data_IF_200131895801
#
_entry.id   IF_200131895801
#
_cell.length_a   1.000
_cell.length_b   1.000
_cell.length_c   1.000
_cell.angle_alpha   90.00
_cell.angle_beta   90.00
_cell.angle_gamma   90.00
#
_symmetry.space_group_name_H-M   'P 1'
#
loop_
_entity.id
_entity.type
_entity.pdbx_description
1 polymer ?
#
# COMPACT_ATOMS: atom_id res chain seq x y z
N UNK A 1 35.05 15.32 1.37
CA UNK A 1 34.30 14.35 2.11
C UNK A 1 32.94 13.80 1.18
N UNK A 2 32.98 13.11 0.67
CA UNK A 2 31.81 12.44 -0.33
C UNK A 2 31.36 11.42 0.49
N UNK A 3 30.24 11.48 1.62
CA UNK A 3 29.52 10.78 1.93
C UNK A 3 28.88 9.62 0.91
N UNK A 4 29.57 8.60 1.19
CA UNK A 4 28.77 7.35 -0.24
C UNK A 4 27.43 7.60 0.28
N UNK A 5 26.70 7.55 -0.69
CA UNK A 5 24.83 7.46 -0.72
C UNK A 5 24.70 6.03 -0.31
N UNK A 6 24.81 5.95 1.12
CA UNK A 6 24.00 4.49 1.89
C UNK A 6 23.12 4.14 1.04
N UNK A 7 23.66 2.89 0.22
CA UNK A 7 22.37 2.65 -0.98
C UNK A 7 21.12 1.56 0.09
N UNK A 8 20.05 2.87 -0.64
CA UNK A 8 18.88 2.43 0.20
C UNK A 8 18.11 0.84 -0.23
N UNK A 9 17.98 0.42 0.54
CA UNK A 9 17.61 -0.92 0.25
C UNK A 9 15.97 -0.69 -0.25
N UNK A 10 16.10 -1.63 -1.58
CA UNK A 10 15.58 -1.10 -2.83
C UNK A 10 13.44 -1.69 -1.76
N UNK A 11 12.53 -1.15 -1.81
CA UNK A 11 11.48 -1.20 -1.25
C UNK A 11 10.07 -0.75 -2.32
N UNK A 12 9.25 -1.89 -2.32
CA UNK A 12 7.58 -1.57 -3.02
C UNK A 12 7.14 -1.68 -1.91
N UNK A 13 6.61 -0.26 -1.94
CA UNK A 13 5.06 0.74 -1.09
C UNK A 13 4.00 -0.02 -1.44
N UNK A 14 3.16 0.18 -0.85
CA UNK A 14 1.91 0.20 -1.61
C UNK A 14 0.97 1.28 -1.81
N UNK A 15 0.87 1.15 -3.54
CA UNK A 15 -0.02 2.58 -4.42
C UNK A 15 -0.99 2.85 -3.59
N UNK A 16 -1.84 1.75 -3.24
CA UNK A 16 -3.12 2.07 -2.62
C UNK A 16 -2.75 3.19 -1.33
N UNK A 17 -1.93 3.09 -0.76
CA UNK A 17 -1.70 4.33 0.73
C UNK A 17 -1.29 5.46 0.19
N UNK A 18 0.04 4.81 -0.95
CA UNK A 18 0.51 6.59 -1.49
C UNK A 18 -0.75 7.13 -2.07
N UNK A 19 -1.36 6.43 -2.83
CA UNK A 19 -2.60 7.47 -3.65
C UNK A 19 -3.82 7.69 -2.52
N UNK A 20 -4.24 6.94 -1.42
CA UNK A 20 -5.13 7.89 -0.74
C UNK A 20 -4.27 8.87 0.33
N UNK A 21 -3.02 8.94 0.60
CA UNK A 21 -2.02 10.04 1.19
C UNK A 21 -2.51 11.25 0.11
N UNK A 22 -2.08 10.84 -1.36
CA UNK A 22 -2.13 12.12 -2.07
C UNK A 22 -3.66 12.71 -2.47
N UNK A 23 -4.68 11.59 -2.32
CA UNK A 23 -5.95 12.06 -2.11
C UNK A 23 -6.49 13.11 -1.26
N UNK A 24 -6.07 12.27 0.32
CA UNK A 24 -6.28 12.97 1.67
C UNK A 24 -5.50 14.95 1.13
N UNK A 25 -4.73 14.42 0.89
CA UNK A 25 -4.28 16.26 0.67
C UNK A 25 -4.35 17.15 -0.52
N UNK A 26 -4.81 16.61 -1.30
CA UNK A 26 -6.15 17.16 -2.62
C UNK A 26 -7.41 17.43 -1.89
N UNK A 27 -7.63 17.25 -0.66
CA UNK A 27 -9.07 17.87 -0.11
C UNK A 27 -9.33 18.96 -0.20
N UNK A 28 -10.77 20.01 -0.32
CA UNK A 28 -10.59 21.18 -0.18
C UNK A 28 -9.91 21.76 -1.36
N UNK A 29 -10.05 23.35 -1.36
CA UNK A 29 -9.66 23.92 -2.26
C UNK A 29 -7.89 24.47 -2.65
N UNK A 30 -7.82 24.50 -4.06
CA UNK A 30 -6.12 24.57 -4.48
C UNK A 30 -5.60 25.96 -4.31
N UNK A 31 -6.54 27.05 -4.83
CA UNK A 31 -6.27 28.54 -4.61
C UNK A 31 -7.27 29.37 -3.62
N UNK A 32 -6.83 30.54 -3.40
CA UNK A 32 -7.16 31.56 -2.33
C UNK A 32 -8.54 32.12 -3.20
N UNK A 33 -9.13 32.44 -2.54
CA UNK A 33 -10.20 33.64 -3.35
C UNK A 33 -9.46 35.00 -4.19
N UNK A 34 -8.16 34.84 -3.65
CA UNK A 34 -7.36 35.86 -4.81
C UNK A 34 -6.71 35.28 -6.16
N UNK A 35 -7.50 34.25 -6.50
CA UNK A 35 -6.86 32.99 -7.31
C UNK A 35 -5.61 32.61 -7.24
N UNK A 36 -4.24 33.06 -6.17
CA UNK A 36 -3.15 32.72 -6.22
C UNK A 36 -3.38 31.19 -5.26
N UNK A 37 -2.42 30.32 -5.83
CA UNK A 37 -2.07 28.96 -5.19
C UNK A 37 -1.23 28.81 -3.96
N UNK A 38 -2.33 27.99 -3.06
CA UNK A 38 -2.27 27.66 -1.81
C UNK A 38 -0.30 26.53 -1.37
N UNK A 39 0.57 27.63 -1.90
CA UNK A 39 1.81 27.18 -2.02
C UNK A 39 1.93 25.51 -0.74
N UNK A 40 2.25 25.68 0.65
CA UNK A 40 1.51 24.70 1.18
C UNK A 40 1.13 23.45 0.78
N UNK A 41 0.38 23.88 0.27
CA UNK A 41 -0.28 21.87 -0.25
C UNK A 41 0.38 21.86 -1.42
N UNK A 42 1.00 22.53 -1.98
CA UNK A 42 1.83 22.22 -3.26
C UNK A 42 3.19 21.56 -3.01
N UNK A 43 3.72 21.97 -1.96
CA UNK A 43 4.98 21.79 -1.44
C UNK A 43 4.65 20.09 -0.66
N UNK A 44 3.04 20.09 0.05
CA UNK A 44 2.98 18.54 0.91
C UNK A 44 3.09 17.48 -0.36
N UNK A 45 1.91 17.91 -1.56
CA UNK A 45 2.16 16.98 -2.56
C UNK A 45 3.27 16.64 -3.35
N UNK A 46 4.25 17.99 -3.74
CA UNK A 46 5.67 17.46 -4.11
C UNK A 46 6.23 16.81 -3.31
N UNK A 47 6.64 16.90 -2.28
CA UNK A 47 7.19 15.95 -1.18
C UNK A 47 6.76 14.23 -1.43
N UNK A 48 5.10 14.13 -1.30
CA UNK A 48 4.69 12.35 -1.81
C UNK A 48 5.77 12.29 -2.98
N UNK A 49 5.33 12.97 -3.69
CA UNK A 49 5.86 12.64 -5.11
C UNK A 49 7.53 12.42 -5.70
N UNK A 50 7.89 13.11 -4.51
CA UNK A 50 10.12 12.68 -4.67
C UNK A 50 9.98 11.77 -3.61
N UNK A 51 8.91 11.31 -2.79
CA UNK A 51 9.30 10.12 -2.42
C UNK A 51 9.11 8.84 -3.23
N UNK A 52 7.91 8.75 -3.60
CA UNK A 52 7.79 7.69 -5.17
C UNK A 52 8.62 7.94 -5.76
N UNK A 53 9.20 8.47 -6.35
CA UNK A 53 10.34 8.68 -6.87
C UNK A 53 11.76 8.09 -6.66
N UNK A 54 11.68 8.38 -4.97
CA UNK A 54 13.35 7.76 -4.74
C UNK A 54 12.74 5.88 -4.17
N UNK A 55 11.40 5.54 -4.77
CA UNK A 55 11.69 4.23 -4.60
C UNK A 55 11.57 3.83 -5.58
N UNK A 56 11.28 4.23 -7.21
CA UNK A 56 11.69 3.99 -8.44
C UNK A 56 12.89 4.01 -8.57
N UNK A 57 13.84 4.98 -8.31
CA UNK A 57 15.54 4.80 -8.30
C UNK A 57 16.10 3.21 -7.87
N UNK A 58 15.62 2.93 -6.98
CA UNK A 58 15.87 1.73 -5.68
C UNK A 58 15.72 0.19 -6.55
N UNK A 59 16.03 0.45 -7.79
CA UNK A 59 16.25 -0.99 -8.52
C UNK A 59 16.48 -2.28 -7.97
N UNK A 60 15.32 -3.38 -7.78
CA UNK A 60 15.56 -4.48 -6.89
C UNK A 60 17.04 -5.83 -8.30
N UNK A 61 18.09 -6.09 -7.37
CA UNK A 61 19.25 -6.25 -8.13
C UNK A 61 18.91 -8.14 -8.86
N UNK A 62 17.81 -8.10 -8.83
CA UNK A 62 17.51 -10.19 -9.49
C UNK A 62 17.91 -9.56 -10.57
N UNK A 63 18.01 -10.94 -11.74
CA UNK A 63 17.97 -11.03 -12.65
C UNK A 63 16.86 -11.33 -13.63
N UNK A 64 16.59 -10.80 -14.66
CA UNK A 64 15.09 -11.22 -15.22
C UNK A 64 14.89 -12.82 -15.84
N UNK A 65 14.35 -13.56 -14.91
CA UNK A 65 14.10 -14.52 -15.86
C UNK A 65 12.14 -14.12 -16.50
N UNK A 66 12.55 -14.45 -17.86
CA UNK A 66 11.38 -13.92 -18.70
C UNK A 66 10.37 -15.34 -18.64
N UNK A 67 10.85 -16.65 -18.57
CA UNK A 67 10.14 -17.65 -19.04
C UNK A 67 9.23 -17.64 -17.38
N UNK A 68 9.93 -17.60 -16.45
CA UNK A 68 9.36 -17.81 -15.10
C UNK A 68 8.13 -16.55 -15.00
N UNK A 69 8.28 -15.32 -15.69
CA UNK A 69 7.59 -14.57 -15.39
C UNK A 69 6.52 -14.06 -16.40
N UNK A 70 6.90 -15.21 -17.82
CA UNK A 70 5.17 -15.25 -18.66
C UNK A 70 4.83 -15.91 -17.49
N UNK A 71 5.28 -17.45 -17.00
CA UNK A 71 4.05 -18.19 -16.17
C UNK A 71 3.70 -17.70 -15.57
N UNK A 72 3.90 -17.20 -14.44
CA UNK A 72 3.43 -16.24 -13.39
C UNK A 72 2.20 -15.47 -14.07
N UNK A 73 2.51 -14.36 -15.09
CA UNK A 73 1.56 -13.84 -15.54
C UNK A 73 0.43 -13.74 -15.73
N UNK A 74 0.66 -15.51 -16.73
CA UNK A 74 -0.74 -16.19 -16.95
C UNK A 74 -1.42 -16.66 -15.53
N UNK A 75 -0.78 -17.00 -14.61
CA UNK A 75 -1.01 -17.95 -13.78
C UNK A 75 -1.88 -16.46 -12.92
N UNK A 76 -1.42 -15.38 -12.68
CA UNK A 76 -1.90 -14.27 -12.07
C UNK A 76 -3.12 -14.33 -12.86
N UNK A 77 -2.91 -14.04 -14.67
CA UNK A 77 -4.82 -13.80 -15.34
C UNK A 77 -5.59 -14.87 -15.31
N UNK A 78 -4.81 -16.45 -14.85
CA UNK A 78 -6.23 -16.96 -15.18
C UNK A 78 -6.75 -16.92 -13.42
N UNK A 79 -6.23 -16.73 -12.64
CA UNK A 79 -7.01 -16.95 -11.42
C UNK A 79 -7.37 -15.75 -10.26
N UNK A 80 -7.33 -14.36 -11.58
CA UNK A 80 -7.50 -12.77 -11.24
C UNK A 80 -9.10 -12.84 -10.84
N UNK A 81 -10.11 -13.60 -11.29
CA UNK A 81 -11.78 -13.25 -11.00
C UNK A 81 -11.87 -15.08 -10.22
N UNK A 82 -10.84 -15.82 -9.73
CA UNK A 82 -11.65 -16.95 -8.94
C UNK A 82 -11.52 -16.77 -7.69
N UNK A 83 -12.13 -17.24 -6.99
CA UNK A 83 -12.35 -16.80 -4.91
C UNK A 83 -11.18 -17.58 -4.46
N UNK A 84 -10.84 -16.41 -3.97
CA UNK A 84 -9.74 -17.47 -3.32
C UNK A 84 -9.89 -18.05 -2.59
N UNK A 85 -11.30 -17.60 -1.61
CA UNK A 85 -11.25 -18.49 -0.37
C UNK A 85 -11.81 -19.67 -0.54
N UNK A 86 -12.62 -20.19 -2.10
CA UNK A 86 -12.86 -21.32 -2.22
C UNK A 86 -11.50 -22.20 -2.77
N UNK A 87 -10.44 -21.67 -3.80
CA UNK A 87 -9.48 -22.27 -3.78
C UNK A 87 -8.74 -22.90 -2.76
N UNK A 88 -8.55 -22.13 -1.48
CA UNK A 88 -7.91 -22.24 -0.58
C UNK A 88 -8.57 -23.37 0.31
N UNK A 89 -10.14 -23.39 0.24
CA UNK A 89 -10.77 -24.73 1.06
C UNK A 89 -10.39 -25.66 -0.15
N UNK A 90 -10.37 -25.92 -0.93
CA UNK A 90 -10.46 -26.99 -1.69
C UNK A 90 -8.39 -27.42 -1.63
N UNK A 91 -7.64 -26.62 -0.66
CA UNK A 91 -5.96 -26.98 -0.57
C UNK A 91 -5.80 -26.99 1.01
N UNK A 92 -6.52 -27.41 1.54
CA UNK A 92 -6.48 -27.61 3.33
C UNK A 92 -5.10 -27.54 3.96
N UNK A 93 -3.66 -27.45 3.14
CA UNK A 93 -2.91 -27.00 3.57
C UNK A 93 -2.23 -25.89 4.12
N UNK A 94 -3.24 -24.75 3.56
CA UNK A 94 -2.59 -22.97 4.06
C UNK A 94 -3.39 -22.37 4.25
N UNK A 95 -5.03 -22.36 4.73
CA UNK A 95 -5.70 -21.14 5.35
C UNK A 95 -6.23 -20.74 6.91
N UNK A 96 -5.32 -20.65 7.59
CA UNK A 96 -5.79 -19.92 8.63
C UNK A 96 -6.43 -18.88 8.51
N UNK A 97 -8.12 -18.68 8.93
CA UNK A 97 -8.99 -17.63 8.74
C UNK A 97 -9.22 -16.95 9.82
N UNK A 98 -7.56 -16.24 10.03
CA UNK A 98 -7.05 -15.57 11.06
C UNK A 98 -8.33 -14.06 11.27
N UNK A 99 -8.35 -13.35 9.93
CA UNK A 99 -8.84 -12.35 9.89
C UNK A 99 -10.29 -12.40 10.98
N UNK A 100 -11.46 -13.41 10.87
CA UNK A 100 -12.35 -12.89 11.47
C UNK A 100 -12.43 -13.71 13.37
N UNK A 101 -11.04 -14.34 13.43
CA UNK A 101 -10.87 -14.03 15.12
C UNK A 101 -9.98 -12.86 15.38
N UNK A 102 -9.69 -12.29 14.73
CA UNK A 102 -9.05 -11.09 15.37
C UNK A 102 -9.45 -9.84 15.06
N UNK A 103 -10.49 -10.00 14.11
CA UNK A 103 -11.49 -9.20 13.87
C UNK A 103 -12.66 -9.11 15.32
N UNK A 104 -12.95 -10.18 15.49
CA UNK A 104 -13.97 -10.38 16.48
C UNK A 104 -13.01 -9.87 18.20
N UNK A 105 -12.06 -10.13 18.15
CA UNK A 105 -10.77 -9.62 19.48
C UNK A 105 -11.05 -8.30 19.56
N UNK A 106 -10.86 -7.79 18.32
CA UNK A 106 -10.85 -6.38 18.57
C UNK A 106 -12.57 -5.84 18.73
N UNK A 107 -13.56 -6.19 17.89
CA UNK A 107 -14.88 -6.08 18.72
C UNK A 107 -15.21 -6.02 19.67
N UNK A 108 -14.59 -7.47 20.55
CA UNK A 108 -14.84 -7.95 22.09
C UNK A 108 -14.38 -6.75 23.18
N UNK A 109 -13.09 -6.24 22.50
CA UNK A 109 -12.18 -5.54 23.60
C UNK A 109 -13.09 -3.92 23.19
N UNK A 110 -13.10 -3.67 22.15
CA UNK A 110 -14.21 -2.18 22.12
C UNK A 110 -15.68 -2.46 22.49
N UNK A 111 -15.84 -3.89 22.65
CA UNK A 111 -17.42 -3.50 23.15
C UNK A 111 -17.45 -3.29 24.88
N UNK A 112 -16.05 -3.87 25.27
CA UNK A 112 -15.57 -4.00 26.72
C UNK A 112 -15.32 -2.48 27.21
N UNK A 113 -14.73 -1.93 26.21
CA UNK A 113 -14.18 -0.46 26.69
C UNK A 113 -15.43 0.62 26.97
N UNK A 114 -16.27 -0.36 25.74
CA UNK A 114 -17.64 0.91 25.78
C UNK A 114 -18.31 0.72 27.15
N UNK A 115 -18.53 -0.42 27.78
CA UNK A 115 -19.14 -0.99 29.29
C UNK A 115 -18.64 -0.04 30.11
N UNK A 116 -17.28 0.05 30.09
CA UNK A 116 -16.53 0.91 31.11
C UNK A 116 -16.79 2.37 31.66
N UNK A 117 -17.59 2.93 29.95
CA UNK A 117 -17.65 4.44 30.01
C UNK A 117 -19.30 4.81 30.94
N UNK A 118 -19.53 3.67 31.49
CA UNK A 118 -21.34 3.72 32.24
C UNK A 118 -21.30 3.68 33.43
#
# INVERSE_FOLDING_TARGET
MGGEPRRRRPTLPSARILAMHVQKLEIGAFTLTTGAYKWPKLRSIAKVVSQVHAFQEAVYPYSPDRELQAYLRRRIARLATSDIHLLAADNDANFQQSSERQTRRIQDTLKRVRATFQ
#
